data_IF_059069832716
#
_entry.id   IF_059069832716
#
_cell.length_a   1.000
_cell.length_b   1.000
_cell.length_c   1.000
_cell.angle_alpha   90.00
_cell.angle_beta   90.00
_cell.angle_gamma   90.00
#
_symmetry.space_group_name_H-M   'P 1'
#
loop_
_entity.id
_entity.type
_entity.pdbx_description
1 polymer ?
#
# COMPACT_ATOMS: atom_id res chain seq x y z
N UNK A 1 -0.01 -7.41 26.88
CA UNK A 1 1.12 -7.42 25.81
C UNK A 1 1.84 -6.42 25.30
N UNK A 2 3.22 -7.42 24.82
CA UNK A 2 4.19 -6.56 24.65
C UNK A 2 4.20 -5.29 23.33
N UNK A 3 4.66 -3.93 23.49
CA UNK A 3 4.36 -3.03 22.88
C UNK A 3 4.96 -3.74 21.25
N UNK A 4 4.02 -3.90 20.18
CA UNK A 4 5.47 -4.40 18.72
C UNK A 4 6.14 -3.07 17.98
N UNK A 5 7.29 -2.94 18.17
CA UNK A 5 7.82 -2.31 17.62
C UNK A 5 7.79 -1.81 15.97
N UNK A 6 7.45 -0.99 15.50
CA UNK A 6 6.81 -1.26 14.40
C UNK A 6 7.86 -0.44 13.34
N UNK A 7 8.42 1.14 13.91
CA UNK A 7 9.78 1.55 13.59
C UNK A 7 10.71 0.44 13.01
N UNK A 8 11.21 -0.63 14.15
CA UNK A 8 12.32 -1.48 13.99
C UNK A 8 11.72 -2.52 12.31
N UNK A 9 10.34 -3.45 12.77
CA UNK A 9 10.12 -3.96 12.33
C UNK A 9 9.59 -3.07 10.25
N UNK A 10 9.78 -1.64 10.36
CA UNK A 10 9.74 -1.27 9.36
C UNK A 10 11.35 -1.35 8.72
N UNK A 11 12.01 -0.85 9.24
CA UNK A 11 13.58 -1.01 9.22
C UNK A 11 14.11 -2.37 8.19
N UNK A 12 13.90 -3.23 9.67
CA UNK A 12 14.34 -4.80 8.99
C UNK A 12 13.63 -5.13 8.10
N UNK A 13 12.41 -5.00 7.46
CA UNK A 13 11.58 -5.18 6.43
C UNK A 13 12.22 -4.48 5.33
N UNK A 14 12.68 -3.28 4.94
CA UNK A 14 13.11 -2.14 4.30
C UNK A 14 14.02 -2.53 4.37
N UNK A 15 14.98 -3.43 4.56
CA UNK A 15 16.60 -3.23 4.91
C UNK A 15 16.76 -4.65 3.89
N UNK A 16 15.71 -5.72 4.51
CA UNK A 16 15.40 -7.26 3.39
C UNK A 16 15.12 -6.96 2.20
N UNK A 17 13.99 -6.23 1.76
CA UNK A 17 13.66 -5.92 0.23
C UNK A 17 14.64 -5.39 -0.38
N UNK A 18 14.85 -4.14 0.21
CA UNK A 18 16.43 -3.44 -1.11
C UNK A 18 17.22 -4.43 -0.78
N UNK A 19 17.77 -5.32 -0.28
CA UNK A 19 18.67 -6.41 -0.24
C UNK A 19 18.85 -7.37 -1.68
N UNK A 20 17.71 -7.13 -2.29
CA UNK A 20 17.29 -8.16 -3.44
C UNK A 20 17.62 -7.70 -4.42
N UNK A 21 17.75 -6.21 -4.44
CA UNK A 21 17.98 -5.42 -5.44
C UNK A 21 16.94 -5.45 -7.07
N UNK A 22 15.79 -5.74 -6.48
CA UNK A 22 14.83 -5.63 -7.08
C UNK A 22 13.85 -4.30 -7.24
N UNK A 23 13.72 -3.95 -5.40
CA UNK A 23 12.84 -3.11 -4.66
C UNK A 23 13.54 -2.10 -4.27
N UNK A 24 12.90 -0.63 -4.72
CA UNK A 24 13.41 0.30 -3.67
C UNK A 24 12.16 1.07 -2.92
N UNK A 25 12.73 1.70 -1.17
CA UNK A 25 11.63 2.14 -0.90
C UNK A 25 11.92 3.31 -0.31
N UNK A 26 11.50 4.54 -0.40
CA UNK A 26 11.40 5.56 -0.06
C UNK A 26 10.09 6.42 0.80
N UNK A 27 11.15 6.59 2.17
CA UNK A 27 9.79 7.71 2.75
C UNK A 27 10.02 9.34 2.01
N UNK A 28 8.67 9.80 2.14
CA UNK A 28 8.61 11.02 1.06
C UNK A 28 7.70 12.12 1.79
N UNK A 29 7.93 13.42 2.10
CA UNK A 29 6.99 14.20 3.01
C UNK A 29 5.58 14.11 2.38
N UNK A 30 5.26 14.35 0.82
CA UNK A 30 4.72 14.57 -0.24
C UNK A 30 4.36 13.24 -1.22
N UNK A 31 3.11 12.70 -1.27
CA UNK A 31 2.48 12.33 -1.78
C UNK A 31 1.69 12.26 -3.03
N UNK A 32 1.44 13.98 -2.71
CA UNK A 32 0.54 14.58 -4.34
C UNK A 32 1.71 14.82 -5.40
N UNK A 33 2.21 14.56 -5.34
CA UNK A 33 3.70 14.71 -6.39
C UNK A 33 3.72 13.24 -7.51
N UNK A 34 3.32 13.43 -8.47
CA UNK A 34 3.43 12.30 -9.45
C UNK A 34 4.05 11.25 -9.30
N UNK A 35 4.22 9.89 -9.55
CA UNK A 35 5.36 9.00 -9.26
C UNK A 35 6.85 9.35 -9.87
N UNK A 36 6.78 10.04 -11.64
CA UNK A 36 7.91 10.02 -12.09
C UNK A 36 8.61 11.17 -11.50
N UNK A 37 7.80 12.27 -11.48
CA UNK A 37 8.72 13.57 -10.49
C UNK A 37 9.19 13.37 -9.18
N UNK A 38 8.84 11.77 -8.22
CA UNK A 38 9.41 11.75 -7.16
C UNK A 38 10.38 10.62 -7.60
N UNK A 39 10.38 9.94 -8.44
CA UNK A 39 11.56 9.42 -9.15
C UNK A 39 12.73 10.01 -9.61
N UNK A 40 12.13 11.19 -10.28
CA UNK A 40 13.62 12.32 -10.61
C UNK A 40 13.81 12.54 -9.49
N UNK A 41 13.10 13.25 -8.16
CA UNK A 41 13.76 14.42 -7.10
C UNK A 41 14.40 12.93 -6.11
N UNK A 42 14.11 11.77 -6.20
CA UNK A 42 14.77 11.17 -5.84
C UNK A 42 16.28 9.99 -6.27
N UNK A 43 16.47 10.69 -7.57
CA UNK A 43 17.90 10.08 -8.64
C UNK A 43 17.32 8.78 -8.79
N UNK A 44 15.88 8.20 -9.06
CA UNK A 44 16.23 6.77 -9.23
C UNK A 44 15.88 6.90 -10.87
N UNK A 45 16.97 5.89 -10.96
CA UNK A 45 17.13 5.63 -12.65
C UNK A 45 16.00 4.97 -13.21
N UNK A 46 15.66 4.72 -14.62
CA UNK A 46 14.03 3.95 -15.17
C UNK A 46 14.82 4.78 -16.89
N UNK A 47 15.04 3.08 -17.25
CA UNK A 47 14.53 3.69 -18.88
C UNK A 47 12.81 3.58 -19.58
N UNK A 48 11.94 3.09 -18.77
CA UNK A 48 10.69 3.15 -18.91
C UNK A 48 9.72 2.95 -17.86
N UNK A 49 8.82 3.65 -17.63
CA UNK A 49 7.53 3.33 -16.58
C UNK A 49 6.36 2.73 -16.92
N UNK A 50 6.43 1.47 -16.45
CA UNK A 50 4.92 0.38 -16.54
C UNK A 50 4.15 1.69 -16.54
N UNK A 51 3.28 2.22 -17.23
CA UNK A 51 1.75 2.92 -17.38
C UNK A 51 1.36 1.91 -17.68
N UNK A 52 -0.21 1.34 -16.58
CA UNK A 52 -0.92 1.26 -16.62
C UNK A 52 -2.16 1.19 -17.76
N UNK A 53 -2.61 1.15 -18.70
CA UNK A 53 -3.65 1.10 -19.15
C UNK A 53 -4.74 0.99 -18.44
N UNK A 54 -4.99 2.02 -17.36
CA UNK A 54 -6.55 2.08 -16.40
C UNK A 54 -7.48 2.04 -17.57
N UNK A 55 -7.72 1.15 -17.82
CA UNK A 55 -9.62 0.98 -18.78
C UNK A 55 -10.88 1.26 -17.86
N UNK A 56 -10.52 2.44 -17.33
CA UNK A 56 -11.77 3.66 -16.89
C UNK A 56 -11.20 4.98 -17.59
N UNK A 57 -12.98 5.55 -17.89
CA UNK A 57 -12.17 6.96 -18.16
C UNK A 57 -12.71 7.89 -16.99
N UNK A 58 -13.11 7.82 -15.50
CA UNK A 58 -13.20 7.78 -14.24
C UNK A 58 -12.70 7.56 -13.03
N UNK A 59 -11.28 7.67 -13.05
CA UNK A 59 -10.28 7.49 -11.77
C UNK A 59 -9.92 9.06 -11.69
N UNK A 60 -11.37 10.12 -11.21
CA UNK A 60 -11.14 11.20 -10.66
C UNK A 60 -10.77 10.88 -9.00
N UNK A 61 -9.61 11.14 -8.50
CA UNK A 61 -8.74 11.10 -7.12
C UNK A 61 -9.83 10.52 -6.06
N UNK A 62 -9.23 9.50 -6.08
CA UNK A 62 -9.60 8.74 -4.43
C UNK A 62 -8.95 9.72 -3.58
N UNK A 63 -9.66 10.68 -3.26
CA UNK A 63 -9.48 11.73 -1.90
C UNK A 63 -8.97 11.18 -0.61
N UNK A 64 -8.75 9.88 -0.48
CA UNK A 64 -8.18 9.01 0.56
C UNK A 64 -6.37 9.10 0.32
N UNK A 65 -6.08 9.42 2.03
CA UNK A 65 -4.77 9.80 2.17
C UNK A 65 -3.93 8.96 1.59
N UNK A 66 -3.17 9.31 0.46
CA UNK A 66 -2.25 8.36 0.00
C UNK A 66 -1.50 8.57 1.16
N UNK A 67 -1.48 6.95 1.49
CA UNK A 67 -0.01 6.43 2.57
C UNK A 67 1.14 6.19 1.82
N UNK A 68 0.70 5.70 0.58
CA UNK A 68 1.40 5.14 -0.31
C UNK A 68 1.41 4.80 -1.50
N UNK A 69 2.50 5.24 -2.58
CA UNK A 69 2.43 4.74 -4.14
C UNK A 69 3.52 3.93 -4.15
N UNK A 70 3.01 2.68 -5.12
CA UNK A 70 4.20 2.00 -5.74
C UNK A 70 4.29 1.56 -7.63
N UNK A 71 5.23 1.92 -7.77
CA UNK A 71 5.46 2.48 -9.02
C UNK A 71 6.51 1.01 -9.67
N UNK A 72 5.66 0.15 -10.88
CA UNK A 72 6.55 -0.30 -11.81
C UNK A 72 7.35 0.24 -12.60
N UNK A 73 8.50 -0.29 -12.94
CA UNK A 73 9.58 0.38 -14.21
C UNK A 73 10.87 -0.73 -14.60
N UNK A 74 10.96 0.10 -15.44
CA UNK A 74 12.28 -0.97 -16.34
C UNK A 74 13.63 -0.45 -16.00
N UNK A 75 14.74 -1.10 -15.49
CA UNK A 75 16.10 -0.52 -15.83
C UNK A 75 16.99 -1.89 -16.20
N UNK A 76 17.87 -1.14 -17.28
CA UNK A 76 18.88 -2.10 -18.08
C UNK A 76 18.09 -3.73 -18.26
N UNK A 77 17.32 -3.58 -19.13
CA UNK A 77 16.14 -4.72 -19.13
C UNK A 77 15.51 -5.59 -17.81
N UNK A 78 15.39 -5.29 -16.64
CA UNK A 78 14.97 -5.68 -15.77
C UNK A 78 13.74 -4.92 -15.22
N UNK A 79 12.74 -5.42 -14.78
CA UNK A 79 11.66 -4.88 -14.08
C UNK A 79 12.16 -4.54 -12.65
N UNK A 80 11.75 -3.60 -12.04
CA UNK A 80 12.45 -3.11 -10.88
C UNK A 80 11.05 -2.49 -10.35
N UNK A 81 10.85 -2.29 -8.74
CA UNK A 81 9.54 -1.52 -8.23
C UNK A 81 10.49 -0.44 -7.38
N UNK A 82 9.54 0.85 -7.27
CA UNK A 82 9.75 1.81 -5.84
C UNK A 82 8.56 1.82 -5.08
N UNK A 83 8.60 1.71 -4.23
CA UNK A 83 7.23 1.92 -2.94
C UNK A 83 7.74 3.56 -2.54
N UNK A 84 6.70 4.02 -2.39
CA UNK A 84 7.20 5.74 -1.74
C UNK A 84 5.88 5.40 -0.60
N UNK A 85 6.57 6.25 0.50
CA UNK A 85 5.52 6.12 1.84
C UNK A 85 5.61 7.51 2.19
N UNK A 86 4.17 7.82 2.67
CA UNK A 86 4.16 9.20 3.22
C UNK A 86 4.83 9.01 4.88
N UNK A 87 6.19 10.62 4.93
CA UNK A 87 6.55 9.92 6.23
C UNK A 87 6.08 10.58 7.21
N UNK A 88 4.50 11.01 7.03
CA UNK A 88 3.57 11.43 8.15
C UNK A 88 2.25 11.55 7.95
N UNK A 89 1.01 10.24 8.22
CA UNK A 89 0.10 10.15 7.41
C UNK A 89 -0.67 10.95 8.92
N UNK A 90 -0.46 10.93 10.13
CA UNK A 90 -1.17 11.76 11.12
C UNK A 90 -0.04 12.71 11.31
N UNK A 91 -1.17 13.60 11.74
CA UNK A 91 -0.18 15.30 11.99
C UNK A 91 0.54 15.02 13.41
N UNK A 92 1.54 15.36 13.00
CA UNK A 92 3.01 14.61 14.54
C UNK A 92 2.58 15.77 15.41
N UNK A 93 2.42 15.08 16.74
CA UNK A 93 2.31 15.16 17.97
C UNK A 93 2.95 14.72 19.14
N UNK A 94 3.26 15.95 20.13
CA UNK A 94 4.32 15.03 21.09
C UNK A 94 3.75 14.23 21.98
N UNK A 95 2.41 13.91 21.83
CA UNK A 95 1.76 12.26 21.93
C UNK A 95 2.46 11.22 21.07
N UNK A 96 3.02 10.27 22.53
CA UNK A 96 3.15 9.00 22.03
C UNK A 96 2.42 8.11 21.33
N UNK A 97 1.17 7.68 21.34
CA UNK A 97 0.14 7.17 20.73
C UNK A 97 0.16 7.76 19.28
N UNK A 98 0.03 9.14 18.96
CA UNK A 98 0.19 9.33 17.53
C UNK A 98 1.75 9.20 16.97
N UNK A 99 2.51 8.87 17.61
CA UNK A 99 3.70 8.67 17.27
C UNK A 99 3.72 7.06 16.22
N UNK A 100 3.35 6.26 17.55
CA UNK A 100 3.25 4.65 17.59
C UNK A 100 2.07 4.53 16.33
N UNK A 101 1.15 5.39 15.96
CA UNK A 101 0.41 5.12 14.79
C UNK A 101 0.89 5.14 13.77
N UNK A 102 1.41 6.37 13.87
CA UNK A 102 2.34 7.02 12.48
C UNK A 102 3.46 5.73 12.02
N UNK A 103 3.91 5.47 12.98
CA UNK A 103 4.86 4.12 12.41
C UNK A 103 4.16 2.82 12.05
N UNK A 104 3.05 2.55 13.01
CA UNK A 104 2.03 1.17 12.42
C UNK A 104 1.82 1.71 11.42
N UNK A 105 1.41 2.94 10.72
CA UNK A 105 0.97 3.51 9.58
C UNK A 105 1.38 3.20 8.57
N UNK A 106 3.12 4.00 8.53
CA UNK A 106 4.14 3.10 7.60
C UNK A 106 4.06 1.77 7.37
N UNK A 107 4.25 0.73 8.40
CA UNK A 107 4.62 -0.29 8.33
C UNK A 107 3.66 -1.64 7.66
N UNK A 108 2.04 -0.61 7.54
CA UNK A 108 1.30 -0.80 7.23
C UNK A 108 1.21 -0.81 5.45
N UNK A 109 1.67 0.69 5.23
CA UNK A 109 1.83 0.94 3.85
C UNK A 109 2.84 0.37 3.11
N UNK A 110 4.25 -0.10 3.92
CA UNK A 110 4.76 -0.97 3.11
C UNK A 110 4.50 -2.18 3.07
N UNK A 111 3.78 -2.96 3.67
CA UNK A 111 3.45 -4.36 3.48
C UNK A 111 2.07 -3.88 2.45
N UNK A 112 1.56 -3.40 2.22
CA UNK A 112 0.89 -2.68 1.27
C UNK A 112 1.37 -2.72 -0.13
N UNK A 113 2.34 -1.61 -0.04
CA UNK A 113 3.12 -2.11 -1.54
C UNK A 113 4.20 -3.18 -1.94
N UNK A 114 4.78 -3.83 -0.97
CA UNK A 114 4.71 -5.41 -1.45
C UNK A 114 4.29 -6.28 -1.26
N UNK A 115 2.34 -6.15 -1.09
CA UNK A 115 1.40 -6.96 -1.54
C UNK A 115 1.63 -6.15 -3.24
N UNK A 116 1.52 -5.28 -3.65
CA UNK A 116 1.30 -5.21 -5.27
C UNK A 116 2.50 -5.54 -6.03
N UNK A 117 3.84 -5.34 -5.33
CA UNK A 117 5.13 -6.10 -5.94
C UNK A 117 4.77 -7.66 -5.56
N UNK A 118 4.19 -8.51 -4.83
CA UNK A 118 3.60 -9.55 -4.94
C UNK A 118 2.80 -10.11 -6.35
N UNK A 119 1.98 -9.25 -6.33
CA UNK A 119 0.91 -9.44 -7.23
C UNK A 119 1.46 -9.54 -8.79
N UNK A 120 2.58 -8.24 -8.75
CA UNK A 120 2.87 -8.39 -10.06
C UNK A 120 3.73 -9.05 -10.44
N UNK A 121 5.17 -9.73 -9.31
CA UNK A 121 6.04 -10.55 -9.80
C UNK A 121 5.26 -12.33 -9.99
N UNK A 122 3.66 -12.56 -9.57
CA UNK A 122 3.69 -13.77 -9.94
C UNK A 122 2.30 -13.41 -10.95
N UNK A 123 2.18 -12.38 -11.27
CA UNK A 123 1.16 -12.05 -12.53
C UNK A 123 -0.41 -12.50 -12.25
N UNK A 124 -0.57 -12.08 -11.30
CA UNK A 124 -1.81 -13.01 -10.83
C UNK A 124 -3.25 -11.32 -11.12
N UNK A 125 -3.14 -10.45 -11.11
CA UNK A 125 -4.09 -8.95 -11.68
C UNK A 125 -3.26 -8.23 -12.30
N UNK A 126 -1.36 -8.72 -12.99
CA UNK A 126 -1.04 -8.09 -13.61
C UNK A 126 -0.28 -8.68 -15.20
N UNK A 127 -1.02 -8.08 -16.42
CA UNK A 127 -1.03 -9.05 -17.45
C UNK A 127 0.29 -8.57 -18.14
N UNK A 128 2.14 -8.43 -17.79
CA UNK A 128 2.96 -7.82 -18.16
C UNK A 128 2.94 -8.29 -19.88
N UNK A 129 2.39 -8.85 -20.39
CA UNK A 129 2.73 -8.97 -22.12
C UNK A 129 1.50 -7.91 -22.69
N UNK A 130 0.32 -8.17 -22.27
CA UNK A 130 -0.40 -6.72 -22.57
C UNK A 130 -0.45 -5.44 -21.73
N UNK A 131 0.85 -5.07 -21.03
CA UNK A 131 0.33 -4.28 -20.18
C UNK A 131 -0.77 -3.66 -19.71
N UNK A 132 -1.70 -4.69 -19.44
CA UNK A 132 -3.16 -4.22 -18.83
C UNK A 132 -2.84 -4.73 -17.63
N UNK A 133 -3.91 -3.67 -16.65
CA UNK A 133 -4.33 -3.79 -15.17
C UNK A 133 -5.58 -3.78 -14.97
N UNK A 134 -6.06 -4.88 -14.04
CA UNK A 134 -7.29 -4.49 -13.09
C UNK A 134 -6.98 -4.12 -12.09
N UNK A 135 -7.26 -2.06 -11.59
CA UNK A 135 -6.88 -1.76 -10.58
C UNK A 135 -7.71 -2.15 -9.55
N UNK A 136 -8.78 -2.49 -9.34
CA UNK A 136 -9.95 -3.35 -8.14
C UNK A 136 -9.48 -4.36 -8.03
N UNK A 137 -9.48 -5.23 -8.79
CA UNK A 137 -8.53 -6.69 -8.38
C UNK A 137 -7.01 -6.32 -7.56
N UNK A 138 -6.11 -5.81 -8.31
CA UNK A 138 -4.96 -5.41 -7.62
C UNK A 138 -5.22 -4.55 -6.02
N UNK A 139 -6.09 -4.01 -6.37
CA UNK A 139 -5.99 -3.23 -4.87
C UNK A 139 -6.84 -3.96 -3.84
N UNK A 140 -7.67 -5.17 -4.08
CA UNK A 140 -8.50 -5.87 -3.51
C UNK A 140 -7.64 -6.90 -2.91
N UNK A 141 -6.80 -7.25 -4.14
CA UNK A 141 -5.41 -8.57 -3.58
C UNK A 141 -4.56 -7.88 -2.67
N UNK A 142 -4.05 -6.78 -2.68
CA UNK A 142 -3.09 -6.31 -1.60
C UNK A 142 -3.86 -5.62 -0.43
N UNK A 143 -4.73 -5.96 -0.21
CA UNK A 143 -5.81 -5.51 1.26
C UNK A 143 -6.47 -6.69 1.65
N UNK A 144 -6.68 -7.85 0.93
CA UNK A 144 -6.51 -8.93 1.53
C UNK A 144 -5.29 -9.38 2.09
N UNK A 145 -4.37 -9.26 1.15
CA UNK A 145 -2.90 -10.01 1.61
C UNK A 145 -2.37 -9.33 2.74
N UNK A 146 -2.40 -7.93 3.31
CA UNK A 146 -2.22 -7.51 4.04
C UNK A 146 -3.42 -7.49 5.62
N UNK A 147 -4.76 -8.10 5.70
CA UNK A 147 -5.00 -8.45 6.67
C UNK A 147 -4.79 -9.70 7.31
N UNK A 148 -4.69 -10.48 6.29
CA UNK A 148 -3.94 -12.07 6.26
C UNK A 148 -2.45 -11.51 6.95
N UNK A 149 -1.52 -11.14 6.47
CA UNK A 149 -0.24 -11.11 6.97
C UNK A 149 -0.18 -10.67 8.49
N UNK A 150 -1.18 -9.45 8.94
CA UNK A 150 -1.05 -9.17 10.29
C UNK A 150 -1.88 -9.82 11.06
N UNK A 151 -2.86 -11.00 10.28
CA UNK A 151 -3.55 -11.87 11.24
C UNK A 151 -2.52 -12.97 11.51
N UNK A 152 -1.55 -13.40 10.95
CA UNK A 152 -1.17 -14.61 11.19
C UNK A 152 0.16 -14.30 12.03
N UNK A 153 0.87 -12.30 12.19
CA UNK A 153 1.63 -12.11 12.91
C UNK A 153 1.33 -12.00 13.95
N UNK A 154 -0.10 -11.93 14.02
CA UNK A 154 -0.73 -11.26 15.54
C UNK A 154 -0.17 -9.64 15.89
N UNK A 155 0.03 -9.14 14.75
CA UNK A 155 0.25 -7.40 14.81
C UNK A 155 -1.50 -6.70 14.87
N UNK A 156 -2.33 -6.78 15.71
CA UNK A 156 -3.47 -6.49 16.25
C UNK A 156 -3.90 -5.06 15.65
N UNK A 157 -2.80 -4.06 16.46
CA UNK A 157 -2.93 -2.60 16.25
C UNK A 157 -2.93 -2.27 14.38
N UNK A 158 -2.03 -2.65 13.72
CA UNK A 158 -1.53 -2.57 12.26
C UNK A 158 -3.04 -3.02 11.57
N UNK A 159 -3.47 -3.97 12.29
CA UNK A 159 -4.65 -4.89 11.29
C UNK A 159 -6.25 -3.99 11.84
N UNK A 160 -6.12 -3.44 12.76
CA UNK A 160 -7.08 -2.62 13.48
C UNK A 160 -7.49 -0.81 12.53
N UNK A 161 -6.22 -0.64 12.46
CA UNK A 161 -6.24 0.27 12.40
C UNK A 161 -6.38 0.06 10.64
N UNK A 162 -5.33 -0.83 9.75
CA UNK A 162 -6.09 -0.83 8.25
C UNK A 162 -7.38 -1.36 8.51
N UNK A 163 -8.23 -1.94 9.32
CA UNK A 163 -10.03 -2.44 9.20
C UNK A 163 -10.48 -1.68 9.01
N UNK A 164 -9.96 -0.34 9.93
CA UNK A 164 -11.18 1.27 9.77
C UNK A 164 -10.70 1.71 8.51
N UNK A 165 -9.72 1.83 7.95
CA UNK A 165 -9.44 2.47 6.69
C UNK A 165 -10.01 2.06 5.61
N UNK A 166 -10.12 0.57 5.79
CA UNK A 166 -11.28 -0.68 4.66
C UNK A 166 -12.84 0.11 4.77
N UNK A 167 -13.37 0.21 6.45
CA UNK A 167 -14.32 0.57 6.19
C UNK A 167 -14.80 1.64 5.82
N UNK A 168 -13.91 3.25 5.92
CA UNK A 168 -14.33 3.99 5.42
C UNK A 168 -14.48 4.11 3.91
N UNK A 169 -13.43 2.96 2.87
CA UNK A 169 -14.25 3.23 1.49
C UNK A 169 -15.65 3.05 1.22
N UNK A 170 -16.19 2.50 2.36
CA UNK A 170 -17.66 1.91 2.31
C UNK A 170 -18.91 3.81 2.16
N UNK A 171 -17.81 4.51 2.70
CA UNK A 171 -18.69 5.78 2.50
C UNK A 171 -18.36 6.51 1.83
N UNK A 172 -17.53 6.01 0.98
CA UNK A 172 -17.16 6.62 -0.46
C UNK A 172 -18.12 6.84 -1.70
N UNK A 173 -18.05 7.93 -2.13
CA UNK A 173 -19.30 8.36 -3.45
C UNK A 173 -18.53 7.90 -4.60
N UNK A 174 -17.22 7.44 -4.50
CA UNK A 174 -16.13 7.20 -5.94
C UNK A 174 -16.99 6.29 -6.10
N UNK A 175 -16.87 5.31 -7.64
CA UNK A 175 -17.63 4.15 -8.06
C UNK A 175 -16.25 3.26 -8.20
N UNK A 176 -15.35 3.38 -8.13
CA UNK A 176 -14.01 2.65 -8.02
C UNK A 176 -13.68 2.41 -6.91
N UNK A 177 -14.00 2.93 -5.95
CA UNK A 177 -13.94 2.73 -4.25
C UNK A 177 -14.71 1.66 -4.05
N UNK A 178 -16.19 1.91 -4.34
CA UNK A 178 -16.98 0.96 -3.81
C UNK A 178 -17.16 -0.04 -4.75
N UNK A 179 -16.41 -0.29 -6.03
CA UNK A 179 -15.67 -2.10 -6.61
C UNK A 179 -14.70 -2.36 -5.54
N UNK A 180 -13.35 -1.62 -5.20
CA UNK A 180 -12.89 -2.36 -4.50
C UNK A 180 -13.15 -2.64 -3.28
N UNK A 181 -14.23 -1.72 -2.75
CA UNK A 181 -14.81 -2.65 -1.10
C UNK A 181 -15.51 -4.02 -1.51
N UNK A 182 -16.16 -3.89 -2.97
CA UNK A 182 -17.21 -5.31 -2.99
C UNK A 182 -16.39 -6.27 -3.38
N UNK A 183 -14.78 -6.33 -3.75
CA UNK A 183 -14.34 -7.36 -4.05
C UNK A 183 -13.54 -7.88 -2.92
N UNK A 184 -13.22 -6.99 -1.63
CA UNK A 184 -12.71 -7.34 -0.98
C UNK A 184 -13.36 -7.76 0.20
N UNK A 185 -14.59 -7.72 -0.08
CA UNK A 185 -15.77 -8.25 0.95
C UNK A 185 -16.32 -9.36 1.13
N UNK A 186 -16.16 -10.04 -0.88
CA UNK A 186 -15.75 -11.88 -0.49
C UNK A 186 -15.42 -12.46 0.03
N UNK A 187 -13.91 -12.01 0.51
CA UNK A 187 -12.98 -12.42 1.35
C UNK A 187 -13.11 -12.02 3.01
N UNK A 188 -12.92 -11.15 3.37
CA UNK A 188 -13.40 -9.99 4.67
C UNK A 188 -14.70 -9.53 4.36
N UNK A 189 -16.24 -10.21 5.34
CA UNK A 189 -16.91 -9.55 5.35
C UNK A 189 -17.14 -8.50 6.68
N UNK A 190 -18.03 -7.25 5.88
CA UNK A 190 -18.12 -6.33 6.91
C UNK A 190 -18.06 -6.53 8.25
N UNK A 191 -18.73 -7.18 9.11
CA UNK A 191 -18.87 -7.93 10.65
C UNK A 191 -17.81 -7.92 10.93
N UNK A 192 -16.46 -8.88 10.17
CA UNK A 192 -15.03 -8.92 10.72
C UNK A 192 -14.68 -7.88 10.55
N UNK A 193 -14.17 -7.12 9.59
CA UNK A 193 -13.60 -5.94 9.62
C UNK A 193 -14.01 -4.79 11.12
N UNK A 194 -15.12 -5.13 10.76
CA UNK A 194 -15.72 -4.25 12.01
C UNK A 194 -15.61 -4.73 13.44
N UNK A 195 -14.79 -6.05 13.91
CA UNK A 195 -14.48 -6.73 15.04
C UNK A 195 -13.00 -6.14 14.81
N UNK A 196 -12.17 -6.75 13.74
CA UNK A 196 -11.06 -5.91 14.00
C UNK A 196 -10.34 -4.35 14.49
N UNK A 197 -11.92 -3.55 13.78
CA UNK A 197 -11.41 -1.95 13.99
C UNK A 197 -11.64 -1.88 15.33
N UNK A 198 -12.40 -2.81 15.78
CA UNK A 198 -12.33 -2.17 17.65
C UNK A 198 -11.34 -2.50 18.93
N UNK A 199 -10.41 -3.28 18.21
CA UNK A 199 -8.94 -4.06 18.39
C UNK A 199 -8.14 -2.93 19.33
N UNK A 200 -7.69 -1.48 19.22
CA UNK A 200 -7.49 -0.70 19.49
C UNK A 200 -7.67 -0.08 20.75
#
# INVERSE_FOLDING_TARGET
MSVIDYENLFEVRKEKEEKKGQVTIVITPDLSIPSPDLMIRHRIKYDDILHSKITFNTISNCNDIKGSVTTFYKLDNEFKSIIFIQSEIIPYSTDLDVRYMNEAYKYTFLIHGLAHINDFENSINFNKHGKQIDVIKIEAYAATYILKYFTVKSYDMARALYARRLLKLNNSSDGCCLQIQREIMKKYPKKKLLQWSKQL
#
